data_IF_296544869398
#
_entry.id   IF_296544869398
#
_cell.length_a   1.000
_cell.length_b   1.000
_cell.length_c   1.000
_cell.angle_alpha   90.00
_cell.angle_beta   90.00
_cell.angle_gamma   90.00
#
_symmetry.space_group_name_H-M   'P 1'
#
loop_
_entity.id
_entity.type
_entity.pdbx_description
1 polymer ?
#
# COMPACT_ATOMS: atom_id res chain seq x y z
N UNK A 1 0.14 17.68 15.39
CA UNK A 1 -0.27 17.70 13.95
C UNK A 1 -1.60 18.07 13.69
N UNK A 2 -1.12 18.63 12.65
CA UNK A 2 -3.05 20.02 11.75
C UNK A 2 -3.99 19.01 11.78
N UNK A 3 -4.88 19.85 12.44
CA UNK A 3 -6.40 19.06 12.15
C UNK A 3 -6.81 19.98 11.03
N UNK A 4 -6.53 19.16 10.14
CA UNK A 4 -7.07 20.21 9.17
C UNK A 4 -8.20 18.96 9.05
N UNK A 5 -9.75 19.83 8.86
CA UNK A 5 -10.97 18.84 8.90
C UNK A 5 -10.42 18.90 6.80
N UNK A 6 -10.68 18.08 6.17
CA UNK A 6 -11.01 18.24 4.59
C UNK A 6 -12.23 18.66 4.02
N UNK A 7 -12.37 19.95 3.98
CA UNK A 7 -13.94 20.72 3.39
C UNK A 7 -13.93 20.03 1.93
N UNK A 8 -15.10 19.16 1.41
CA UNK A 8 -15.67 18.94 0.51
C UNK A 8 -15.64 20.75 -0.21
N UNK A 9 -15.54 21.61 -0.37
CA UNK A 9 -16.02 22.79 -0.49
C UNK A 9 -15.16 23.42 -1.10
N UNK A 10 -13.77 23.22 -1.29
CA UNK A 10 -12.11 23.42 -1.62
C UNK A 10 -12.05 22.60 -2.83
N UNK A 11 -12.94 21.71 -3.48
CA UNK A 11 -12.35 20.73 -4.65
C UNK A 11 -12.64 21.37 -5.96
N UNK A 12 -12.19 22.24 -6.00
CA UNK A 12 -11.49 22.94 -7.58
C UNK A 12 -11.20 22.55 -8.67
N UNK A 13 -10.19 21.72 -8.33
CA UNK A 13 -9.31 20.50 -9.51
C UNK A 13 -8.57 19.64 -8.75
N UNK A 14 -8.34 18.53 -9.57
CA UNK A 14 -7.64 17.18 -8.34
C UNK A 14 -5.62 17.55 -8.17
N UNK A 15 -4.93 18.17 -9.17
CA UNK A 15 -3.83 18.97 -9.34
C UNK A 15 -3.96 19.59 -8.26
N UNK A 16 -4.72 20.02 -7.64
CA UNK A 16 -4.05 21.52 -6.15
C UNK A 16 -4.65 20.98 -5.30
N UNK A 17 -5.60 19.91 -5.30
CA UNK A 17 -5.95 18.65 -4.02
C UNK A 17 -4.59 18.08 -3.30
N UNK A 18 -4.18 17.47 -4.78
CA UNK A 18 -3.02 16.36 -4.62
C UNK A 18 -1.64 17.21 -4.23
N UNK A 19 -1.65 18.49 -4.79
CA UNK A 19 -0.29 19.76 -4.18
C UNK A 19 -0.67 19.87 -2.33
N UNK A 20 -2.02 20.13 -2.36
CA UNK A 20 -1.95 21.10 -1.01
C UNK A 20 -2.01 19.42 0.04
N UNK A 21 -2.05 18.04 -0.27
CA UNK A 21 -1.78 16.67 0.37
C UNK A 21 -0.40 16.63 0.23
N UNK A 22 0.27 17.19 0.04
CA UNK A 22 1.87 16.94 -0.24
C UNK A 22 2.64 15.99 -1.53
N UNK A 23 1.69 15.97 -2.30
CA UNK A 23 1.72 15.24 -3.32
C UNK A 23 2.90 15.92 -4.57
N UNK A 24 3.80 15.44 -5.03
CA UNK A 24 4.71 15.98 -6.22
C UNK A 24 4.38 15.27 -7.24
N UNK A 25 3.81 15.62 -8.36
CA UNK A 25 3.45 14.93 -9.52
C UNK A 25 5.01 14.24 -10.19
N UNK A 26 5.10 12.97 -10.79
CA UNK A 26 5.87 12.66 -11.52
C UNK A 26 5.66 11.99 -13.09
N UNK A 27 6.01 12.84 -13.91
CA UNK A 27 5.43 12.72 -15.22
C UNK A 27 3.93 13.53 -15.25
N UNK A 28 3.22 13.04 -16.36
CA UNK A 28 1.51 13.50 -16.35
C UNK A 28 0.67 12.76 -15.69
N UNK A 29 0.94 11.60 -14.92
CA UNK A 29 0.31 10.62 -14.49
C UNK A 29 0.46 9.98 -13.29
N UNK A 30 2.18 9.98 -12.96
CA UNK A 30 2.30 9.37 -11.81
C UNK A 30 2.52 10.39 -11.00
N UNK A 31 2.50 9.77 -9.55
CA UNK A 31 2.96 10.51 -7.95
C UNK A 31 3.93 10.28 -7.28
N UNK A 32 4.59 11.04 -6.67
CA UNK A 32 5.23 10.54 -5.61
C UNK A 32 4.85 11.49 -3.95
N UNK A 33 5.20 10.77 -3.02
CA UNK A 33 4.73 11.38 -1.36
C UNK A 33 5.52 11.05 -0.64
N UNK A 34 6.44 11.92 0.08
CA UNK A 34 6.85 11.19 1.53
C UNK A 34 5.99 10.33 2.77
N UNK A 35 6.25 9.46 2.62
CA UNK A 35 5.53 9.10 3.72
C UNK A 35 5.90 8.99 5.12
N UNK A 36 4.66 9.32 6.03
CA UNK A 36 4.75 9.73 7.68
C UNK A 36 6.27 9.03 8.09
N UNK A 37 6.61 7.86 7.90
CA UNK A 37 7.69 6.89 8.43
C UNK A 37 9.07 7.40 8.05
N UNK A 38 9.17 7.78 6.57
CA UNK A 38 10.23 8.77 5.99
C UNK A 38 10.60 9.45 7.10
N UNK A 39 9.83 10.47 7.38
CA UNK A 39 9.90 11.95 7.72
C UNK A 39 10.31 11.48 8.71
N UNK A 40 10.01 10.73 10.07
CA UNK A 40 10.14 10.27 11.27
C UNK A 40 11.94 9.58 10.89
N UNK A 41 12.31 8.86 10.01
CA UNK A 41 13.40 8.00 9.91
C UNK A 41 14.36 9.36 9.81
N UNK A 42 13.95 10.27 8.89
CA UNK A 42 14.59 11.10 8.43
C UNK A 42 15.08 12.30 9.42
N UNK A 43 14.47 11.84 10.46
CA UNK A 43 14.62 12.86 11.84
C UNK A 43 15.40 12.21 13.24
N UNK A 44 15.40 10.92 12.88
CA UNK A 44 15.63 9.75 13.65
C UNK A 44 14.61 9.46 15.32
N UNK A 45 13.34 9.46 14.74
CA UNK A 45 12.32 9.48 15.30
C UNK A 45 11.44 8.68 15.23
N UNK A 46 12.35 7.38 14.30
CA UNK A 46 11.91 5.98 14.35
C UNK A 46 11.69 5.65 13.14
N UNK A 47 11.35 4.30 12.58
CA UNK A 47 10.97 3.78 11.79
C UNK A 47 9.67 3.01 11.40
N UNK A 48 9.53 2.38 10.32
CA UNK A 48 8.21 1.69 9.81
C UNK A 48 8.16 0.42 10.17
N UNK A 49 6.85 0.17 10.35
CA UNK A 49 6.51 -1.47 10.37
C UNK A 49 7.87 -2.31 9.71
N UNK A 50 7.54 -2.30 8.62
CA UNK A 50 8.41 -3.22 7.28
C UNK A 50 9.73 -3.25 7.51
N UNK A 51 10.93 -2.23 8.82
CA UNK A 51 11.93 -2.03 9.43
C UNK A 51 11.77 -3.42 9.87
N UNK A 52 11.00 -3.49 10.43
CA UNK A 52 10.77 -4.84 11.51
C UNK A 52 10.71 -6.09 10.50
N UNK A 53 9.75 -6.32 9.78
CA UNK A 53 9.24 -7.48 9.09
C UNK A 53 9.88 -7.75 8.25
N UNK A 54 10.66 -6.79 7.41
CA UNK A 54 11.65 -7.01 6.23
C UNK A 54 12.66 -6.77 5.77
N UNK A 55 13.23 -5.76 6.67
CA UNK A 55 14.48 -5.06 7.08
C UNK A 55 14.78 -4.10 6.68
N UNK A 56 13.70 -3.22 6.09
CA UNK A 56 13.48 -1.70 4.96
C UNK A 56 13.80 -0.60 5.78
N UNK A 57 14.87 0.24 5.42
CA UNK A 57 15.21 1.50 5.70
C UNK A 57 14.23 2.32 5.15
N UNK A 58 13.40 2.58 6.08
CA UNK A 58 12.44 3.50 5.74
C UNK A 58 12.60 5.09 5.61
N UNK A 59 13.65 5.38 5.56
CA UNK A 59 14.15 7.06 4.96
C UNK A 59 14.67 6.47 3.64
N UNK A 60 14.98 5.73 3.13
CA UNK A 60 15.82 4.80 1.97
C UNK A 60 14.11 4.39 0.87
N UNK A 61 13.31 4.91 1.41
CA UNK A 61 11.74 4.02 0.21
C UNK A 61 11.01 5.56 -0.06
N UNK A 62 10.63 4.81 -1.39
CA UNK A 62 10.67 6.46 -2.56
C UNK A 62 9.14 5.63 -2.66
N UNK A 63 7.75 6.54 -2.15
CA UNK A 63 6.80 5.71 -1.99
C UNK A 63 6.10 6.59 -3.35
N UNK A 64 5.55 5.92 -4.98
CA UNK A 64 5.03 6.67 -5.71
C UNK A 64 3.70 5.80 -6.19
N UNK A 65 3.11 6.18 -7.39
CA UNK A 65 1.91 5.42 -7.91
C UNK A 65 2.19 5.63 -9.71
N UNK A 66 1.96 5.10 -10.38
CA UNK A 66 2.22 4.95 -12.15
C UNK A 66 0.93 5.69 -12.16
N UNK A 67 -0.43 5.59 -11.39
CA UNK A 67 -1.56 6.31 -11.83
C UNK A 67 -2.35 6.32 -11.24
N UNK A 68 -2.78 7.40 -10.95
CA UNK A 68 -4.20 7.71 -9.77
C UNK A 68 -5.48 7.34 -9.72
N UNK A 69 -5.77 6.12 -11.06
CA UNK A 69 -7.02 5.60 -10.99
C UNK A 69 -7.37 5.03 -10.45
N UNK A 70 -8.32 4.69 -9.90
CA UNK A 70 -8.57 3.37 -9.29
C UNK A 70 -10.42 3.00 -9.48
N UNK A 71 -10.18 1.24 -9.57
CA UNK A 71 -11.47 0.99 -9.64
C UNK A 71 -12.80 0.17 -8.57
N UNK A 72 -12.17 1.08 -7.21
CA UNK A 72 -12.87 0.57 -6.32
C UNK A 72 -12.91 1.80 -5.35
N UNK A 73 -13.68 2.62 -4.56
CA UNK A 73 -13.98 3.22 -3.41
C UNK A 73 -13.77 3.26 -2.31
N UNK A 74 -13.48 2.32 -1.64
CA UNK A 74 -13.17 1.78 -0.46
C UNK A 74 -13.62 2.93 0.81
N UNK A 75 -14.03 3.08 2.16
CA UNK A 75 -14.71 3.37 3.10
C UNK A 75 -13.31 3.81 3.51
N UNK A 76 -12.30 2.93 3.84
CA UNK A 76 -10.63 3.28 4.64
C UNK A 76 -9.93 4.25 3.63
N UNK A 77 -10.01 4.24 2.08
CA UNK A 77 -8.88 4.99 0.77
C UNK A 77 -8.30 6.18 1.64
N UNK A 78 -7.55 6.87 2.22
CA UNK A 78 -7.48 8.33 2.78
C UNK A 78 -7.40 9.09 1.76
N UNK A 79 -7.12 8.68 0.42
CA UNK A 79 -7.19 9.64 -0.76
C UNK A 79 -9.37 10.15 -0.75
N UNK A 80 -9.25 10.90 -1.65
CA UNK A 80 -10.52 11.71 -2.06
C UNK A 80 -10.83 10.51 -3.33
N UNK A 81 -11.83 9.22 -2.92
CA UNK A 81 -12.25 8.80 -3.74
C UNK A 81 -13.62 9.38 -4.92
N UNK A 82 -14.10 10.73 -4.14
CA UNK A 82 -15.05 11.21 -4.68
C UNK A 82 -14.66 12.11 -5.69
N UNK A 83 -14.14 12.26 -5.93
CA UNK A 83 -12.90 13.03 -7.19
C UNK A 83 -12.63 11.50 -8.22
N UNK A 84 -12.72 12.05 -8.89
CA UNK A 84 -12.09 10.67 -10.21
C UNK A 84 -10.94 11.51 -10.89
N UNK A 85 -10.35 10.22 -10.54
CA UNK A 85 -8.71 11.11 -11.57
C UNK A 85 -8.77 10.62 -12.75
N UNK A 86 -8.95 11.32 -13.57
CA UNK A 86 -9.32 11.25 -15.19
C UNK A 86 -8.08 10.18 -16.20
N UNK A 87 -7.93 9.38 -16.49
CA UNK A 87 -7.42 9.22 -18.14
C UNK A 87 -6.55 9.77 -18.55
N UNK A 88 -5.04 9.14 -18.16
CA UNK A 88 -4.09 10.68 -19.27
C UNK A 88 -4.57 10.39 -20.78
N UNK A 89 -4.44 10.90 -21.14
CA UNK A 89 -3.77 11.32 -23.25
C UNK A 89 -2.91 10.06 -23.37
N UNK A 90 -1.84 10.44 -23.30
CA UNK A 90 -0.98 9.43 -23.13
C UNK A 90 -0.40 8.73 -22.16
N UNK A 91 -0.01 7.32 -21.93
CA UNK A 91 1.03 6.92 -21.07
C UNK A 91 2.75 7.27 -20.77
N UNK A 92 2.89 7.88 -20.24
CA UNK A 92 4.41 8.01 -19.60
C UNK A 92 5.14 6.82 -19.91
N UNK A 93 6.29 6.74 -20.52
CA UNK A 93 7.18 5.60 -20.85
C UNK A 93 7.75 5.05 -19.17
N UNK A 94 8.17 3.62 -18.46
CA UNK A 94 8.82 3.50 -17.64
C UNK A 94 9.84 4.32 -17.50
N UNK A 95 10.56 4.43 -18.25
CA UNK A 95 12.16 4.80 -18.11
C UNK A 95 12.04 7.01 -17.63
N UNK A 96 10.83 7.53 -18.11
CA UNK A 96 10.04 8.58 -17.97
C UNK A 96 9.93 8.79 -16.33
N UNK A 97 8.74 7.63 -16.45
CA UNK A 97 8.17 7.78 -14.62
C UNK A 97 9.56 7.30 -13.36
N UNK A 98 10.69 6.48 -13.84
CA UNK A 98 11.44 5.95 -13.05
C UNK A 98 12.39 7.34 -12.78
N UNK A 99 12.62 8.64 -13.57
CA UNK A 99 13.26 9.50 -14.01
C UNK A 99 12.90 10.46 -13.15
N UNK A 100 11.37 10.58 -12.91
CA UNK A 100 10.71 12.12 -12.36
C UNK A 100 10.63 11.26 -11.02
N UNK A 101 10.59 9.91 -10.85
CA UNK A 101 10.04 9.99 -9.56
C UNK A 101 11.25 10.25 -8.27
N UNK A 102 12.57 9.56 -9.06
CA UNK A 102 13.72 9.49 -8.42
C UNK A 102 14.11 11.01 -8.20
N UNK A 103 13.91 12.64 -8.94
CA UNK A 103 13.88 13.41 -9.54
C UNK A 103 12.81 13.88 -8.10
N UNK A 104 11.63 13.60 -8.42
CA UNK A 104 10.64 14.45 -7.14
C UNK A 104 10.50 13.54 -6.04
N UNK A 105 11.96 12.66 -5.55
CA UNK A 105 12.13 12.21 -4.52
C UNK A 105 12.99 13.15 -3.63
N UNK A 106 14.16 12.87 -4.44
CA UNK A 106 15.59 14.40 -4.26
C UNK A 106 15.12 15.62 -3.52
N UNK A 107 13.90 16.09 -4.92
CA UNK A 107 13.24 17.47 -4.00
C UNK A 107 12.42 17.40 -3.12
N UNK A 108 12.11 16.27 -2.43
CA UNK A 108 11.21 16.09 -0.96
C UNK A 108 12.02 15.71 0.11
N UNK A 109 13.01 15.24 -0.31
CA UNK A 109 14.17 15.41 1.16
C UNK A 109 15.22 16.14 0.94
N UNK A 110 15.19 17.12 0.57
CA UNK A 110 15.85 18.39 0.08
C UNK A 110 15.79 19.36 1.56
N UNK A 111 14.27 19.02 1.81
CA UNK A 111 13.80 20.23 2.91
C UNK A 111 14.22 18.97 4.19
N UNK A 112 15.11 18.30 4.51
CA UNK A 112 15.36 17.25 5.53
C UNK A 112 16.93 17.71 5.58
N UNK A 113 17.89 18.39 4.91
CA UNK A 113 19.00 18.90 4.59
C UNK A 113 19.34 19.60 6.44
N UNK A 114 19.98 18.91 6.97
CA UNK A 114 20.48 19.26 8.28
C UNK A 114 22.12 19.01 8.44
N UNK A 115 22.82 20.19 8.81
CA UNK A 115 24.36 19.86 9.03
C UNK A 115 24.94 18.72 9.80
N UNK A 116 23.88 18.51 10.92
CA UNK A 116 24.25 17.36 11.85
C UNK A 116 23.75 16.02 10.98
N UNK A 117 22.69 16.30 10.24
CA UNK A 117 22.14 14.79 9.60
C UNK A 117 22.68 14.26 8.57
N UNK A 118 24.22 14.77 7.93
CA UNK A 118 24.80 14.91 6.43
C UNK A 118 24.35 13.59 5.73
N UNK A 119 24.79 12.46 6.88
CA UNK A 119 24.72 11.16 6.13
C UNK A 119 23.60 10.29 5.84
N UNK A 120 22.21 10.76 6.99
CA UNK A 120 21.15 10.38 7.27
C UNK A 120 20.12 10.96 5.66
N UNK A 121 20.81 12.33 5.61
CA UNK A 121 20.53 13.17 4.16
C UNK A 121 20.86 12.38 3.29
N UNK A 122 22.32 12.26 2.73
CA UNK A 122 22.80 11.77 1.73
C UNK A 122 22.05 10.05 1.38
N UNK A 123 22.38 9.25 2.31
CA UNK A 123 21.29 8.44 2.13
C UNK A 123 19.70 7.97 1.40
N UNK A 124 18.92 9.09 2.00
CA UNK A 124 17.80 9.54 1.62
C UNK A 124 17.76 10.16 0.62
N UNK A 125 18.70 10.75 -0.48
CA UNK A 125 18.50 10.77 -1.77
C UNK A 125 18.94 9.98 -2.61
N UNK A 126 19.40 8.92 -1.90
CA UNK A 126 19.94 7.62 -2.79
C UNK A 126 18.61 6.26 -2.21
N UNK A 127 17.67 6.16 -2.53
CA UNK A 127 16.72 5.04 -2.28
C UNK A 127 17.32 3.77 -2.67
N UNK A 128 16.25 2.65 -1.91
CA UNK A 128 16.94 1.51 -1.77
C UNK A 128 15.58 0.40 -2.33
N UNK A 129 14.41 1.44 -2.02
CA UNK A 129 12.94 0.49 -2.14
C UNK A 129 11.89 1.29 -2.85
N UNK A 130 11.61 0.76 -3.71
CA UNK A 130 10.21 1.76 -4.26
C UNK A 130 9.13 0.84 -4.28
N UNK A 131 8.01 1.90 -2.83
CA UNK A 131 6.97 1.32 -3.03
C UNK A 131 5.79 1.89 -3.65
N UNK A 132 5.39 1.39 -4.98
CA UNK A 132 4.19 1.43 -5.76
C UNK A 132 3.07 1.01 -4.99
N UNK A 133 2.72 2.12 -3.79
CA UNK A 133 1.30 1.61 -3.63
C UNK A 133 1.00 3.25 -2.54
N UNK A 134 1.48 4.40 -3.68
CA UNK A 134 0.63 5.52 -3.36
C UNK A 134 -1.16 5.34 -3.60
N UNK A 135 -1.31 6.17 -4.77
CA UNK A 135 -2.58 6.22 -4.71
C UNK A 135 -2.69 5.48 -5.97
N UNK A 136 -4.50 5.29 -6.30
CA UNK A 136 -5.03 4.60 -7.63
C UNK A 136 -4.76 3.22 -7.47
N UNK A 137 -4.87 2.21 -8.77
CA UNK A 137 -4.45 0.99 -8.39
C UNK A 137 -3.48 0.59 -9.68
N UNK A 138 -2.27 0.44 -9.08
CA UNK A 138 -1.45 0.40 -10.24
C UNK A 138 -0.73 -0.44 -11.00
N UNK A 139 -2.51 -1.15 -11.13
CA UNK A 139 -2.36 -2.40 -12.10
C UNK A 139 -2.96 -1.91 -13.29
N UNK A 140 -3.58 -0.37 -13.36
CA UNK A 140 -3.98 0.15 -14.45
C UNK A 140 -2.97 0.81 -15.08
N UNK A 141 -1.80 0.77 -14.88
CA UNK A 141 -0.83 1.02 -15.86
C UNK A 141 -0.19 -0.02 -16.90
N UNK A 142 -0.12 0.09 -18.00
CA UNK A 142 -0.45 -0.45 -19.11
C UNK A 142 1.35 -1.05 -19.05
N UNK A 143 2.05 -0.49 -18.57
CA UNK A 143 3.80 -0.82 -18.99
C UNK A 143 4.24 -1.16 -17.62
N UNK A 144 3.39 -1.85 -16.70
CA UNK A 144 3.49 -1.82 -14.97
C UNK A 144 4.75 -2.95 -14.65
N UNK A 145 4.67 -3.76 -15.84
CA UNK A 145 6.18 -4.70 -15.60
C UNK A 145 7.38 -4.28 -16.24
N UNK A 146 7.62 -3.93 -17.09
CA UNK A 146 8.56 -3.02 -17.65
C UNK A 146 9.39 -1.62 -16.00
N UNK A 147 8.03 -1.26 -15.75
CA UNK A 147 8.29 -0.21 -14.93
C UNK A 147 8.82 -1.11 -13.45
N UNK A 148 8.59 -2.22 -13.10
CA UNK A 148 9.32 -2.78 -12.29
C UNK A 148 10.20 -3.20 -12.36
N UNK A 149 10.83 -3.95 -13.44
CA UNK A 149 12.09 -4.21 -14.22
C UNK A 149 13.14 -3.08 -14.32
N UNK A 150 12.69 -1.80 -14.90
CA UNK A 150 13.48 -0.64 -15.04
C UNK A 150 14.17 -0.17 -13.63
N UNK A 151 13.02 -0.11 -12.71
CA UNK A 151 13.14 0.09 -11.04
C UNK A 151 14.90 -0.94 -10.92
N UNK A 152 14.33 -2.71 -10.97
CA UNK A 152 15.07 -3.28 -10.89
C UNK A 152 16.62 -3.48 -11.15
N UNK A 153 16.69 -2.70 -12.44
CA UNK A 153 18.02 -2.51 -12.76
C UNK A 153 18.58 -1.93 -12.42
N UNK A 154 18.12 -0.68 -11.66
CA UNK A 154 19.03 0.29 -10.96
C UNK A 154 19.23 -0.50 -9.75
N UNK A 155 19.05 -1.65 -9.41
CA UNK A 155 19.54 -2.25 -8.31
C UNK A 155 18.07 -1.92 -7.44
N UNK A 156 17.00 -1.37 -7.60
CA UNK A 156 16.27 -0.93 -6.40
C UNK A 156 15.09 -2.59 -6.34
N UNK A 157 14.79 -2.81 -4.79
CA UNK A 157 13.97 -3.22 -4.67
C UNK A 157 12.42 -2.78 -4.71
N UNK A 158 11.62 -3.83 -5.48
CA UNK A 158 9.96 -3.02 -5.55
C UNK A 158 9.13 -3.29 -4.85
N UNK A 159 8.04 -2.88 -4.45
CA UNK A 159 7.28 -3.50 -3.68
C UNK A 159 5.56 -2.73 -4.49
N UNK A 160 5.36 -3.29 -5.09
CA UNK A 160 3.54 -3.53 -5.47
C UNK A 160 2.69 -3.63 -4.70
N UNK A 161 1.89 -2.88 -4.61
CA UNK A 161 0.22 -3.18 -3.83
C UNK A 161 -0.99 -3.02 -4.68
N UNK A 162 -1.53 -3.92 -4.86
CA UNK A 162 -2.73 -4.38 -5.73
C UNK A 162 -3.99 -4.31 -5.16
N UNK A 163 -4.96 -4.41 -5.10
CA UNK A 163 -6.39 -4.26 -4.89
C UNK A 163 -6.77 -5.94 -5.84
N UNK A 164 -6.13 -6.59 -6.49
CA UNK A 164 -6.08 -7.74 -7.12
C UNK A 164 -7.42 -7.75 -8.02
N UNK A 165 -7.91 -7.03 -8.48
CA UNK A 165 -9.02 -6.88 -9.78
C UNK A 165 -8.85 -6.60 -11.31
N UNK A 166 -7.26 -6.82 -11.53
CA UNK A 166 -6.27 -6.46 -12.62
C UNK A 166 -5.73 -8.11 -13.19
N UNK A 167 -6.24 -9.35 -12.86
CA UNK A 167 -5.90 -10.68 -12.56
C UNK A 167 -4.84 -10.60 -14.52
N UNK A 168 -4.92 -10.23 -14.67
CA UNK A 168 -3.72 -10.00 -16.38
C UNK A 168 -2.75 -9.23 -16.40
N UNK A 169 -2.36 -8.28 -14.85
CA UNK A 169 -1.51 -7.71 -15.13
C UNK A 169 -0.68 -8.06 -13.58
N UNK A 170 -1.63 -8.85 -12.48
CA UNK A 170 -0.95 -9.77 -11.52
C UNK A 170 -0.41 -11.04 -12.45
N UNK A 171 -0.62 -11.69 -13.07
CA UNK A 171 0.11 -12.64 -13.68
C UNK A 171 1.37 -12.00 -14.65
N UNK A 172 1.81 -10.86 -14.81
CA UNK A 172 2.60 -9.98 -15.70
C UNK A 172 3.88 -9.84 -14.80
N UNK A 173 3.54 -9.11 -13.87
CA UNK A 173 4.65 -8.22 -12.82
C UNK A 173 5.20 -9.55 -11.56
N UNK A 174 6.90 -9.32 -11.46
CA UNK A 174 6.84 -9.68 -10.15
C UNK A 174 7.84 -9.51 -9.90
N UNK A 175 7.40 -8.51 -9.06
CA UNK A 175 8.51 -7.26 -8.39
C UNK A 175 9.08 -8.27 -7.10
N UNK A 176 10.26 -7.35 -5.98
CA UNK A 176 10.64 -7.96 -4.86
C UNK A 176 9.84 -8.40 -3.84
N UNK A 177 9.14 -8.02 -3.99
CA UNK A 177 7.49 -8.14 -3.15
C UNK A 177 6.07 -7.89 -3.56
N UNK A 178 5.24 -8.32 -3.91
CA UNK A 178 3.96 -8.22 -4.13
C UNK A 178 2.55 -8.77 -2.80
N UNK A 179 1.89 -7.60 -3.16
CA UNK A 179 0.79 -7.33 -2.20
C UNK A 179 -0.21 -7.23 -2.84
N UNK A 180 -1.53 -8.05 -2.47
CA UNK A 180 -2.72 -7.84 -2.84
C UNK A 180 -3.02 -7.45 -1.56
N UNK A 181 -4.66 -6.43 -1.91
CA UNK A 181 -5.34 -6.02 -0.61
C UNK A 181 -6.29 -7.19 -0.48
N UNK A 182 -6.65 -7.56 0.82
CA UNK A 182 -7.85 -8.50 0.87
C UNK A 182 -8.70 -7.94 2.10
N UNK A 183 -9.16 -7.01 1.81
CA UNK A 183 -10.08 -6.35 3.07
C UNK A 183 -11.71 -6.74 3.52
N UNK A 184 -12.03 -7.66 3.14
CA UNK A 184 -13.14 -8.58 3.07
C UNK A 184 -13.29 -10.32 3.03
N UNK A 185 -14.05 -10.56 4.14
CA UNK A 185 -14.35 -12.21 4.10
C UNK A 185 -14.92 -12.80 2.97
N UNK A 186 -16.15 -11.86 2.13
CA UNK A 186 -16.74 -12.35 1.53
C UNK A 186 -17.50 -11.39 0.32
N UNK A 187 -18.07 -11.56 -0.84
CA UNK A 187 -18.34 -10.74 -1.88
C UNK A 187 -19.46 -9.77 -0.98
N UNK A 188 -20.28 -9.59 0.04
CA UNK A 188 -21.40 -8.66 0.23
C UNK A 188 -20.60 -7.97 1.02
N UNK A 189 -19.70 -8.12 2.15
CA UNK A 189 -18.39 -7.20 2.69
C UNK A 189 -17.67 -6.22 1.34
N UNK A 190 -17.34 -7.27 0.51
CA UNK A 190 -16.54 -6.65 -0.26
C UNK A 190 -17.20 -5.48 -0.86
N UNK A 191 -18.28 -5.30 -1.17
CA UNK A 191 -19.23 -4.35 -2.06
C UNK A 191 -19.41 -3.47 -0.73
N UNK A 192 -19.71 -3.23 0.33
CA UNK A 192 -19.87 -2.47 1.07
C UNK A 192 -18.63 -1.61 1.55
N UNK A 193 -17.67 -2.25 1.78
CA UNK A 193 -16.21 -1.84 2.17
C UNK A 193 -15.02 -1.51 1.27
N UNK A 194 -15.16 -2.13 -0.16
CA UNK A 194 -14.52 -1.74 -1.10
C UNK A 194 -14.94 -0.65 -2.53
N UNK A 195 -16.09 -1.39 -1.83
CA UNK A 195 -17.22 -0.65 -3.06
C UNK A 195 -16.78 -0.14 -4.37
N UNK A 196 -16.68 -0.93 -5.14
CA UNK A 196 -16.21 -1.70 -6.58
C UNK A 196 -16.55 -0.85 -7.59
N UNK A 197 -16.60 -0.49 -8.51
CA UNK A 197 -17.19 -0.02 -9.59
C UNK A 197 -17.52 -0.95 -10.57
N UNK A 198 -17.50 -1.85 -10.08
CA UNK A 198 -18.66 -2.70 -10.88
C UNK A 198 -18.52 -4.32 -9.73
N UNK A 199 -19.88 -5.07 -9.58
CA UNK A 199 -19.59 -6.09 -8.89
C UNK A 199 -18.74 -7.36 -9.54
N UNK A 200 -18.41 -7.31 -10.60
CA UNK A 200 -17.86 -8.20 -11.27
C UNK A 200 -16.30 -8.47 -10.85
N UNK A 201 -15.67 -7.11 -10.20
CA UNK A 201 -14.49 -7.10 -9.82
C UNK A 201 -13.82 -8.26 -8.35
N UNK A 202 -15.44 -8.60 -7.79
CA UNK A 202 -14.84 -9.84 -6.59
C UNK A 202 -14.35 -10.62 -7.56
N UNK A 203 -14.94 -11.63 -8.66
CA UNK A 203 -14.40 -12.56 -9.69
C UNK A 203 -13.32 -12.47 -9.74
N UNK A 204 -12.70 -11.02 -10.10
CA UNK A 204 -11.20 -11.03 -10.84
C UNK A 204 -10.93 -10.92 -10.13
N UNK A 205 -11.05 -9.90 -8.34
CA UNK A 205 -10.08 -10.23 -6.91
C UNK A 205 -9.55 -12.20 -6.89
N UNK A 206 -10.70 -13.12 -6.66
CA UNK A 206 -10.77 -13.99 -6.66
C UNK A 206 -9.54 -15.13 -7.94
N UNK A 207 -9.78 -14.68 -9.06
CA UNK A 207 -8.63 -15.14 -9.96
C UNK A 207 -7.32 -14.41 -9.61
N UNK A 208 -7.24 -13.18 -9.40
CA UNK A 208 -5.67 -12.80 -8.69
C UNK A 208 -5.55 -13.16 -7.18
N UNK A 209 -6.49 -14.20 -6.70
CA UNK A 209 -5.93 -15.09 -5.55
C UNK A 209 -5.14 -16.12 -5.78
N UNK A 210 -6.12 -17.46 -6.42
CA UNK A 210 -5.14 -17.98 -7.33
C UNK A 210 -3.54 -18.25 -8.19
N UNK A 211 -4.19 -16.69 -8.85
CA UNK A 211 -2.30 -15.78 -9.73
C UNK A 211 -1.56 -15.99 -8.28
N UNK A 212 -1.71 -15.77 -7.01
CA UNK A 212 -0.76 -15.46 -5.93
C UNK A 212 -0.32 -16.65 -5.98
N UNK A 213 -0.94 -17.63 -5.99
CA UNK A 213 -0.39 -19.19 -5.37
C UNK A 213 1.18 -19.70 -6.48
N UNK A 214 1.31 -18.71 -7.58
CA UNK A 214 2.06 -19.50 -8.45
C UNK A 214 2.97 -19.16 -8.92
N UNK A 215 3.01 -17.95 -7.83
CA UNK A 215 4.11 -16.68 -8.02
C UNK A 215 5.63 -17.10 -7.94
N UNK A 216 7.00 -16.54 -8.72
CA UNK A 216 8.06 -17.03 -7.88
C UNK A 216 8.81 -15.74 -6.57
N UNK A 217 7.94 -14.53 -7.00
CA UNK A 217 8.18 -13.65 -6.34
C UNK A 217 7.42 -13.68 -4.76
N UNK A 218 8.01 -13.10 -3.83
CA UNK A 218 7.59 -12.82 -2.52
C UNK A 218 6.46 -12.50 -2.42
N UNK A 219 4.71 -13.29 -1.83
CA UNK A 219 3.92 -12.97 -1.77
C UNK A 219 2.70 -12.28 -0.52
N UNK A 220 2.52 -10.99 -0.79
CA UNK A 220 1.62 -11.14 0.53
C UNK A 220 0.13 -10.59 0.62
N UNK A 221 -0.21 -11.27 1.55
CA UNK A 221 -2.01 -10.40 1.45
C UNK A 221 -1.66 -9.76 2.69
N UNK A 222 -2.02 -7.93 2.53
CA UNK A 222 -2.45 -7.20 3.94
C UNK A 222 -4.58 -7.15 4.06
N UNK A 223 -4.90 -6.96 4.81
CA UNK A 223 -5.76 -6.92 5.59
C UNK A 223 -5.67 -5.63 5.90
N UNK A 224 -6.43 -5.11 5.80
CA UNK A 224 -6.95 -3.72 6.40
C UNK A 224 -8.44 -3.58 7.62
N UNK A 225 -7.96 -3.65 8.67
CA UNK A 225 -9.46 -4.07 9.82
C UNK A 225 -9.80 -2.76 9.92
N UNK A 226 -11.35 -3.14 10.07
CA UNK A 226 -12.13 -1.62 10.28
C UNK A 226 -12.88 -2.23 11.86
N UNK A 227 -12.89 -1.88 12.68
CA UNK A 227 -14.04 -2.18 13.64
C UNK A 227 -15.12 -1.51 13.36
N UNK A 228 -16.20 -3.16 13.36
CA UNK A 228 -17.68 -2.87 13.32
C UNK A 228 -17.91 -2.47 11.29
N UNK A 229 -16.87 -2.98 10.98
CA UNK A 229 -17.29 -2.99 9.48
C UNK A 229 -16.51 -4.12 8.78
N UNK A 230 -15.58 -4.59 8.77
CA UNK A 230 -14.92 -6.18 9.19
C UNK A 230 -14.23 -7.21 9.08
N UNK A 231 -14.02 -6.68 10.52
CA UNK A 231 -13.51 -7.43 11.82
C UNK A 231 -14.53 -8.75 12.12
N UNK A 232 -14.68 -9.74 11.30
CA UNK A 232 -15.98 -10.79 11.52
C UNK A 232 -15.56 -12.07 10.46
N UNK A 233 -16.25 -13.11 10.87
CA UNK A 233 -16.08 -14.17 9.67
C UNK A 233 -14.20 -14.55 9.55
N UNK A 234 -13.43 -14.75 10.68
CA UNK A 234 -11.68 -15.17 10.22
C UNK A 234 -11.67 -16.41 9.56
N UNK A 235 -12.76 -16.93 9.71
CA UNK A 235 -12.66 -18.47 8.57
C UNK A 235 -12.90 -18.06 6.80
N UNK A 236 -13.98 -16.80 6.84
CA UNK A 236 -13.75 -16.53 5.19
C UNK A 236 -12.48 -15.47 4.93
N UNK A 237 -11.99 -15.08 5.56
CA UNK A 237 -10.95 -14.74 4.97
C UNK A 237 -9.83 -15.13 4.97
N UNK A 238 -9.30 -16.89 5.84
CA UNK A 238 -8.75 -18.14 5.98
C UNK A 238 -9.07 -18.53 4.57
N UNK A 239 -10.20 -18.88 3.95
CA UNK A 239 -10.70 -19.80 3.18
C UNK A 239 -10.10 -18.96 1.98
N UNK A 240 -9.88 -17.56 1.57
CA UNK A 240 -9.78 -16.99 0.69
C UNK A 240 -8.16 -16.57 0.53
N UNK A 241 -7.49 -16.68 1.46
CA UNK A 241 -6.27 -16.53 1.78
C UNK A 241 -5.38 -18.25 1.43
N UNK A 242 -6.15 -18.94 1.60
CA UNK A 242 -6.05 -20.18 1.29
C UNK A 242 -5.85 -20.83 -0.29
N UNK A 243 -6.98 -20.22 -1.42
CA UNK A 243 -6.34 -19.71 -2.36
C UNK A 243 -5.06 -19.39 -2.78
N UNK A 244 -4.59 -18.50 -2.15
CA UNK A 244 -3.51 -17.64 -2.39
C UNK A 244 -2.20 -18.19 -1.91
N UNK A 245 -2.59 -19.02 -1.28
CA UNK A 245 -1.42 -19.56 0.07
C UNK A 245 0.14 -18.56 0.03
N UNK A 246 -0.24 -17.16 0.49
CA UNK A 246 1.10 -16.05 0.33
C UNK A 246 2.10 -16.83 1.76
N UNK A 247 3.31 -16.27 1.13
CA UNK A 247 4.37 -16.24 2.20
C UNK A 247 3.86 -15.46 3.32
N UNK A 248 3.01 -14.54 3.06
CA UNK A 248 2.95 -13.85 4.79
C UNK A 248 1.41 -12.96 4.29
N UNK A 249 1.09 -12.90 5.52
CA UNK A 249 -0.02 -12.07 6.00
C UNK A 249 -0.36 -11.05 6.77
N UNK A 250 -0.65 -9.68 6.17
CA UNK A 250 -0.14 -8.67 6.78
C UNK A 250 -1.79 -8.18 7.38
N UNK A 251 -2.12 -8.70 8.82
CA UNK A 251 -2.96 -7.65 9.19
C UNK A 251 -2.98 -6.61 10.05
N UNK A 252 -3.84 -5.51 9.69
CA UNK A 252 -3.27 -4.22 10.17
C UNK A 252 -4.77 -3.14 10.30
N UNK A 253 -5.16 -2.17 11.59
CA UNK A 253 -5.49 -1.78 11.76
C UNK A 253 -6.03 -0.89 10.33
N UNK A 254 -7.02 -0.21 10.27
CA UNK A 254 -7.01 1.14 9.81
C UNK A 254 -6.95 1.72 10.70
N UNK A 255 -6.26 2.97 9.83
CA UNK A 255 -5.99 4.17 11.02
C UNK A 255 -6.54 5.59 10.75
N UNK A 256 -7.43 6.44 11.32
CA UNK A 256 -8.22 7.76 10.86
C UNK A 256 -7.51 8.75 10.75
N UNK A 257 -7.26 8.31 9.08
CA UNK A 257 -6.52 9.81 8.34
C UNK A 257 -7.03 10.01 6.91
N UNK A 258 -6.42 11.08 6.87
CA UNK A 258 -7.23 11.70 5.07
C UNK A 258 -8.61 11.65 4.93
N UNK A 259 -9.16 12.01 3.80
CA UNK A 259 -10.47 11.57 3.32
C UNK A 259 -11.35 10.36 4.21
N UNK A 260 -10.47 9.56 4.55
CA UNK A 260 -11.39 8.31 5.29
C UNK A 260 -11.98 8.74 6.24
N UNK A 261 -11.66 9.66 7.02
CA UNK A 261 -11.75 10.38 7.95
C UNK A 261 -13.82 11.06 8.21
N UNK A 262 -14.44 11.77 6.80
CA UNK A 262 -15.40 11.50 6.48
C UNK A 262 -16.48 10.47 6.16
N UNK A 263 -15.67 9.49 5.83
CA UNK A 263 -16.63 8.45 5.83
C UNK A 263 -16.93 6.99 7.14
N UNK A 264 -15.56 6.93 7.72
CA UNK A 264 -15.19 5.92 9.05
C UNK A 264 -14.87 6.96 10.09
N UNK A 265 -16.06 6.31 11.36
CA UNK A 265 -15.47 7.48 12.93
C UNK A 265 -14.20 7.01 13.18
N UNK A 266 -13.73 7.56 14.29
CA UNK A 266 -12.41 7.34 14.84
C UNK A 266 -12.24 5.99 15.56
N UNK A 267 -13.55 5.35 16.03
CA UNK A 267 -13.96 4.57 16.63
C UNK A 267 -13.64 3.12 16.34
N UNK A 268 -13.55 3.67 14.29
CA UNK A 268 -13.89 2.12 13.40
C UNK A 268 -12.17 1.72 13.83
N UNK A 269 -11.23 2.53 14.47
CA UNK A 269 -9.48 2.08 14.41
C UNK A 269 -9.66 1.29 15.62
N UNK A 270 -9.19 -0.12 15.50
CA UNK A 270 -9.13 -0.93 16.07
C UNK A 270 -7.57 -0.73 17.00
N UNK A 271 -7.85 -1.33 18.58
CA UNK A 271 -6.46 -1.27 19.06
C UNK A 271 -5.53 -2.36 18.29
N UNK A 272 -4.59 -2.58 19.00
CA UNK A 272 -3.30 -3.42 18.95
C UNK A 272 -3.72 -4.64 19.16
N UNK A 273 -4.43 -4.79 20.03
CA UNK A 273 -4.96 -6.01 20.87
C UNK A 273 -5.95 -6.77 20.49
N UNK A 274 -6.79 -6.02 19.76
CA UNK A 274 -8.08 -6.83 18.96
C UNK A 274 -7.47 -6.81 17.82
N UNK A 275 -6.73 -6.30 16.62
CA UNK A 275 -5.56 -6.93 15.78
C UNK A 275 -5.23 -8.11 15.89
N UNK A 276 -4.54 -8.72 16.89
CA UNK A 276 -3.84 -9.71 17.38
C UNK A 276 -4.84 -10.55 17.61
N UNK A 277 -5.53 -10.64 18.59
CA UNK A 277 -6.85 -11.58 18.80
C UNK A 277 -7.34 -11.65 17.62
N UNK A 278 -7.86 -10.95 16.80
CA UNK A 278 -8.41 -11.40 15.46
C UNK A 278 -7.80 -11.61 14.22
N UNK A 279 -5.63 -11.29 13.91
CA UNK A 279 -5.54 -12.16 13.40
C UNK A 279 -4.51 -13.96 13.90
N UNK A 280 -4.68 -13.93 15.10
CA UNK A 280 -5.24 -15.47 15.57
C UNK A 280 -6.12 -16.36 15.32
N UNK A 281 -7.23 -15.41 15.01
CA UNK A 281 -8.38 -16.55 14.52
C UNK A 281 -8.22 -16.84 13.57
N UNK A 282 -8.27 -16.16 12.24
CA UNK A 282 -7.49 -16.00 10.91
C UNK A 282 -6.61 -17.25 11.19
N UNK A 283 -5.06 -17.35 11.61
CA UNK A 283 -4.13 -18.18 11.98
C UNK A 283 -4.96 -19.27 12.07
N UNK A 284 -5.50 -19.50 12.92
CA UNK A 284 -6.38 -20.84 13.53
C UNK A 284 -6.95 -21.78 12.45
N UNK A 285 -7.75 -20.91 11.67
CA UNK A 285 -8.75 -21.55 10.28
C UNK A 285 -7.22 -21.65 9.18
N UNK A 286 -6.09 -20.83 9.02
CA UNK A 286 -5.70 -21.14 7.86
C UNK A 286 -4.80 -21.95 8.18
N UNK A 287 -3.95 -22.18 9.31
CA UNK A 287 -2.69 -23.05 9.54
C UNK A 287 -1.44 -22.32 10.00
N UNK A 288 -1.35 -21.00 9.97
CA UNK A 288 -0.52 -20.07 10.07
C UNK A 288 -0.23 -19.52 11.53
N UNK A 289 0.77 -18.86 11.39
CA UNK A 289 1.19 -18.55 12.91
C UNK A 289 1.41 -17.16 13.01
N UNK A 290 1.41 -16.41 14.12
CA UNK A 290 2.56 -15.60 14.42
C UNK A 290 3.60 -15.59 14.22
N UNK A 291 4.21 -14.64 13.50
CA UNK A 291 5.63 -14.32 12.86
C UNK A 291 6.24 -13.08 13.77
N UNK A 292 5.52 -11.70 13.80
CA UNK A 292 6.10 -10.78 14.52
C UNK A 292 4.72 -9.96 14.33
N UNK A 293 4.80 -8.60 15.10
CA UNK A 293 4.05 -7.75 15.48
C UNK A 293 4.36 -6.42 15.96
N UNK A 294 3.54 -5.50 15.22
CA UNK A 294 4.41 -3.95 15.42
C UNK A 294 3.35 -3.02 16.20
N UNK A 295 2.98 -2.86 17.46
CA UNK A 295 1.92 -2.03 18.25
C UNK A 295 1.95 -0.87 17.69
N UNK A 296 2.81 0.38 17.20
CA UNK A 296 2.39 1.51 16.93
C UNK A 296 2.06 1.54 15.53
N UNK A 297 2.44 0.64 14.61
CA UNK A 297 1.47 1.02 13.53
C UNK A 297 0.26 -0.27 13.42
N UNK A 298 -0.27 -0.83 14.50
CA UNK A 298 -1.12 -1.73 15.22
C UNK A 298 -1.62 -3.50 13.84
N UNK A 299 -0.40 -3.26 13.74
CA UNK A 299 -0.42 -4.72 12.51
C UNK A 299 0.83 -5.99 12.92
N UNK A 300 0.14 -6.98 12.50
CA UNK A 300 0.64 -8.54 13.09
C UNK A 300 0.89 -9.31 11.98
N UNK A 301 2.12 -9.85 12.00
CA UNK A 301 2.73 -10.74 10.80
C UNK A 301 2.29 -11.98 10.88
N UNK A 302 1.69 -12.93 10.00
CA UNK A 302 1.19 -13.63 9.94
C UNK A 302 2.31 -14.67 9.00
N UNK A 303 3.03 -16.00 9.05
CA UNK A 303 3.38 -16.87 8.14
C UNK A 303 4.02 -18.40 8.41
N UNK A 304 3.32 -18.89 7.71
CA UNK A 304 2.94 -20.37 8.24
C UNK A 304 4.06 -21.00 8.75
N UNK A 305 5.40 -20.87 8.92
CA UNK A 305 6.47 -21.54 9.93
C UNK A 305 6.74 -20.46 11.47
N UNK A 306 6.10 -19.18 11.51
CA UNK A 306 6.33 -18.59 12.46
C UNK A 306 7.47 -17.98 11.89
N UNK A 307 8.40 -17.77 10.84
CA UNK A 307 9.58 -16.90 10.78
C UNK A 307 9.33 -15.65 9.46
N UNK A 308 9.90 -14.52 9.98
CA UNK A 308 10.12 -14.15 8.36
C UNK A 308 11.71 -13.65 8.34
N UNK A 309 11.60 -13.78 6.44
CA UNK A 309 13.23 -13.06 6.22
C UNK A 309 12.74 -11.92 5.68
N UNK A 310 14.24 -10.83 5.86
CA UNK A 310 14.45 -9.74 4.99
C UNK A 310 14.65 -9.60 3.58
N UNK A 311 14.27 -8.92 3.29
CA UNK A 311 14.26 -8.88 1.47
C UNK A 311 15.88 -8.45 1.94
N UNK A 312 16.60 -9.10 0.98
CA UNK A 312 18.13 -8.77 0.19
C UNK A 312 18.17 -7.98 -1.22
#
# INVERSE_FOLDING_TARGET
MSSQEYNFSDLTDLHSLLKKQGYNLAGNHSAVKTCLWLRRAMREEGKCYKASFYGIESHRCLQMTPTLMCNQRCLHCWRPVEVDAPAPEEWDSPSEIVGSCIKSQRKLISGFGDADRRELWLEGNEPRHVAISLSGEPTMYPYLPELVEEFKNQGLTTFVVSNGTNPEMMRLIDPSQLYMSLDAPNEETYNKVCRPRSTQLWNKLNESLEILKNKETRTVIRITLIKGVNMFQPQGYADLIRKASPDYVEVKAYMHLGFSRNRLPREAMPSHEEVLNFSRQIADYLGYVVADDVEISRVVLLSRDGYVSFLK
#
